data_IF_163504620681
#
_entry.id   IF_163504620681
#
_cell.length_a   1.000
_cell.length_b   1.000
_cell.length_c   1.000
_cell.angle_alpha   90.00
_cell.angle_beta   90.00
_cell.angle_gamma   90.00
#
_symmetry.space_group_name_H-M   'P 1'
#
loop_
_entity.id
_entity.type
_entity.pdbx_description
1 polymer ?
#
# COMPACT_ATOMS: atom_id res chain seq x y z
N UNK A 1 6.37 23.23 -53.76
CA UNK A 1 5.84 23.11 -52.65
C UNK A 1 6.67 22.96 -51.14
N UNK A 2 7.42 23.44 -50.86
CA UNK A 2 8.43 23.22 -49.91
C UNK A 2 7.99 22.96 -48.63
N UNK A 3 7.77 21.61 -48.25
CA UNK A 3 7.33 21.79 -47.00
C UNK A 3 8.53 21.76 -45.70
N UNK A 4 7.98 22.86 -44.74
CA UNK A 4 8.49 23.37 -44.03
C UNK A 4 9.44 22.01 -43.06
N UNK A 5 10.66 22.16 -42.87
CA UNK A 5 11.41 21.04 -41.84
C UNK A 5 10.72 21.04 -40.05
N UNK A 6 10.29 22.47 -39.73
CA UNK A 6 10.08 22.61 -38.57
C UNK A 6 8.57 21.90 -38.25
N UNK A 7 7.88 21.49 -39.13
CA UNK A 7 6.42 20.33 -38.83
C UNK A 7 7.02 18.31 -38.74
N UNK A 8 8.12 18.50 -39.17
CA UNK A 8 8.85 17.07 -39.06
C UNK A 8 9.01 17.08 -37.45
N UNK A 9 10.04 18.16 -37.13
CA UNK A 9 10.51 18.22 -35.52
C UNK A 9 9.21 17.92 -34.64
N UNK A 10 7.92 18.68 -34.75
CA UNK A 10 7.08 18.81 -33.85
C UNK A 10 6.15 17.47 -34.02
N UNK A 11 6.19 16.51 -35.03
CA UNK A 11 5.91 14.90 -34.95
C UNK A 11 6.94 13.59 -34.22
N UNK A 12 7.98 14.33 -34.65
CA UNK A 12 9.19 13.41 -33.67
C UNK A 12 8.94 13.36 -32.11
N UNK A 13 8.78 14.95 -31.57
CA UNK A 13 8.28 14.85 -30.28
C UNK A 13 7.39 14.73 -29.48
N UNK A 14 5.97 14.25 -29.99
CA UNK A 14 4.66 13.80 -29.68
C UNK A 14 5.05 12.45 -30.13
N UNK A 15 5.86 11.42 -30.57
CA UNK A 15 6.22 10.05 -30.43
C UNK A 15 6.76 10.06 -29.11
N UNK A 16 7.87 10.44 -28.08
CA UNK A 16 8.57 10.09 -27.69
C UNK A 16 7.44 10.28 -25.90
N UNK A 17 6.78 11.42 -26.42
CA UNK A 17 5.88 11.47 -24.80
C UNK A 17 5.00 10.31 -25.02
N UNK A 18 4.83 9.46 -25.69
CA UNK A 18 3.43 8.43 -25.37
C UNK A 18 4.28 6.84 -24.95
N UNK A 19 5.31 6.85 -24.86
CA UNK A 19 6.04 5.73 -24.72
C UNK A 19 5.92 5.61 -22.64
N UNK A 20 5.82 6.97 -22.42
CA UNK A 20 5.69 7.10 -20.64
C UNK A 20 4.65 6.99 -20.08
N UNK A 21 3.43 6.37 -20.67
CA UNK A 21 2.29 5.41 -20.42
C UNK A 21 2.11 4.15 -21.17
N UNK A 22 3.42 3.26 -20.46
CA UNK A 22 3.02 1.67 -21.12
C UNK A 22 1.74 2.01 -20.00
N UNK A 23 1.07 1.32 -20.22
CA UNK A 23 -0.23 0.53 -20.36
C UNK A 23 0.49 -0.36 -19.42
N UNK A 24 0.26 -0.41 -17.94
CA UNK A 24 0.06 -1.35 -16.86
C UNK A 24 -0.54 -2.26 -17.05
N UNK A 25 -0.10 -3.70 -17.70
CA UNK A 25 -0.55 -4.58 -18.20
C UNK A 25 -1.95 -4.99 -17.08
N UNK A 26 -3.12 -5.07 -17.93
CA UNK A 26 -3.96 -5.32 -17.14
C UNK A 26 -4.27 -6.49 -16.71
N UNK A 27 -3.18 -7.95 -17.36
CA UNK A 27 -2.73 -9.36 -17.04
C UNK A 27 -2.77 -9.64 -15.49
N UNK A 28 -2.21 -8.55 -14.75
CA UNK A 28 -2.06 -8.73 -13.37
C UNK A 28 -3.39 -9.09 -12.47
N UNK A 29 -4.71 -8.82 -12.92
CA UNK A 29 -5.67 -8.79 -12.51
C UNK A 29 -6.15 -9.96 -12.22
N UNK A 30 -5.96 -10.79 -12.83
CA UNK A 30 -6.67 -11.96 -12.67
C UNK A 30 -5.70 -13.52 -11.69
N UNK A 31 -4.10 -12.44 -11.43
CA UNK A 31 -3.86 -13.63 -9.65
C UNK A 31 -5.05 -13.21 -8.81
N UNK A 32 -5.97 -14.20 -7.76
CA UNK A 32 -6.35 -13.91 -6.37
C UNK A 32 -5.40 -13.33 -5.45
N UNK A 33 -5.74 -12.62 -5.14
CA UNK A 33 -4.63 -12.15 -3.82
C UNK A 33 -4.86 -12.73 -3.00
N UNK A 34 -3.25 -13.05 -2.09
CA UNK A 34 -3.40 -14.23 -1.37
C UNK A 34 -4.39 -13.82 -0.23
N UNK A 35 -4.94 -14.88 0.66
CA UNK A 35 -5.33 -14.73 1.88
C UNK A 35 -4.91 -15.90 2.80
N UNK A 36 -4.84 -15.36 3.73
CA UNK A 36 -4.07 -16.02 5.00
C UNK A 36 -4.81 -15.61 6.37
N UNK A 37 -3.62 -15.93 7.53
CA UNK A 37 -4.28 -15.60 8.90
C UNK A 37 -2.96 -14.67 9.62
N UNK A 38 -3.79 -13.52 10.55
CA UNK A 38 -2.53 -12.93 11.32
C UNK A 38 -1.28 -13.83 11.75
N UNK A 39 -0.10 -13.48 11.62
CA UNK A 39 1.10 -14.18 11.32
C UNK A 39 1.54 -14.81 10.17
N UNK A 40 0.74 -15.50 9.13
CA UNK A 40 0.74 -15.69 7.91
C UNK A 40 1.68 -14.24 7.39
N UNK A 41 3.25 -14.93 6.62
CA UNK A 41 3.82 -14.08 5.60
C UNK A 41 3.42 -14.45 4.23
N UNK A 42 2.62 -13.26 3.70
CA UNK A 42 2.05 -12.79 2.45
C UNK A 42 2.59 -12.87 1.43
N UNK A 43 2.90 -12.77 -0.01
CA UNK A 43 4.08 -12.15 -0.89
C UNK A 43 2.90 -11.92 -1.98
N UNK A 44 3.15 -10.93 -2.65
CA UNK A 44 2.30 -10.15 -3.85
C UNK A 44 3.23 -9.89 -4.81
N UNK A 45 3.15 -10.00 -5.65
CA UNK A 45 3.45 -9.06 -6.99
C UNK A 45 2.34 -8.34 -8.38
N UNK A 46 2.95 -7.16 -7.75
CA UNK A 46 1.67 -5.98 -8.97
C UNK A 46 2.83 -4.98 -9.77
N UNK A 47 3.07 -5.25 -11.02
CA UNK A 47 3.39 -4.75 -11.72
C UNK A 47 5.31 -4.55 -11.79
N UNK A 48 5.42 -3.44 -10.98
CA UNK A 48 6.77 -2.95 -10.66
C UNK A 48 6.88 -3.05 -9.30
N UNK A 49 5.83 -3.01 -7.82
CA UNK A 49 5.98 -3.68 -7.12
C UNK A 49 6.02 -5.30 -6.73
N UNK A 50 6.47 -5.33 -5.38
CA UNK A 50 6.13 -6.62 -4.67
C UNK A 50 7.08 -6.78 -3.64
N UNK A 51 6.08 -7.33 -2.55
CA UNK A 51 6.74 -7.85 -1.40
C UNK A 51 6.01 -9.25 -0.28
N UNK A 52 6.99 -9.54 0.49
CA UNK A 52 6.03 -10.40 2.10
C UNK A 52 6.17 -9.54 2.30
N UNK A 53 4.64 -9.90 2.89
CA UNK A 53 4.17 -9.05 3.89
C UNK A 53 4.06 -9.98 5.50
N UNK A 54 3.82 -9.92 6.26
CA UNK A 54 3.65 -10.20 7.52
C UNK A 54 2.82 -9.54 8.80
N UNK A 55 1.54 -9.41 9.18
CA UNK A 55 0.96 -8.75 10.06
C UNK A 55 0.89 -9.45 10.96
N UNK A 56 1.73 -9.42 12.23
CA UNK A 56 1.92 -9.85 13.59
C UNK A 56 0.82 -10.10 14.80
N UNK A 57 -0.50 -8.58 14.58
CA UNK A 57 -1.37 -8.59 15.78
C UNK A 57 -2.22 -7.77 15.50
N UNK A 58 -3.32 -7.70 15.69
CA UNK A 58 -4.26 -6.57 16.21
C UNK A 58 -4.56 -6.16 17.17
N UNK A 59 -4.41 -4.93 17.83
CA UNK A 59 -4.93 -4.67 18.85
C UNK A 59 -5.41 -3.18 19.53
N UNK A 60 -6.89 -3.06 20.21
CA UNK A 60 -6.96 -1.72 19.98
C UNK A 60 -5.65 -0.83 21.11
N UNK A 61 -5.42 0.73 21.47
CA UNK A 61 -4.46 0.81 21.89
C UNK A 61 -5.07 2.52 22.07
N UNK A 62 -3.93 3.44 23.12
CA UNK A 62 -4.76 4.80 23.52
C UNK A 62 -4.55 5.57 21.86
N UNK A 63 -4.54 7.07 21.98
CA UNK A 63 -4.78 7.95 20.74
C UNK A 63 -3.03 8.46 20.70
N UNK A 64 -2.32 7.92 19.29
CA UNK A 64 -1.16 8.52 19.47
C UNK A 64 -1.15 9.59 18.93
N UNK A 65 0.39 10.22 19.35
CA UNK A 65 0.69 11.77 18.93
C UNK A 65 0.40 11.91 17.61
N UNK A 66 0.53 12.68 16.95
CA UNK A 66 0.42 13.72 15.73
C UNK A 66 -1.40 13.15 14.87
N UNK A 67 -1.99 12.48 15.88
CA UNK A 67 -3.07 11.68 15.18
C UNK A 67 -4.30 13.06 15.23
N UNK A 68 -5.57 12.86 14.65
CA UNK A 68 -6.45 14.08 14.78
C UNK A 68 -7.02 13.50 16.15
N UNK A 69 -8.18 14.23 17.10
CA UNK A 69 -8.95 13.65 17.46
C UNK A 69 -9.72 12.56 17.05
N UNK A 70 -9.79 11.58 17.99
CA UNK A 70 -10.31 10.18 17.44
C UNK A 70 -11.90 10.11 17.30
N UNK A 71 -12.37 9.66 16.31
CA UNK A 71 -14.07 9.26 16.30
C UNK A 71 -14.38 8.01 17.36
N UNK A 72 -13.44 7.12 17.56
CA UNK A 72 -13.62 5.89 18.40
C UNK A 72 -12.41 5.38 18.91
N UNK A 73 -12.38 4.49 19.30
CA UNK A 73 -10.95 3.67 19.56
C UNK A 73 -9.66 3.63 18.59
N UNK A 74 -8.89 3.74 18.75
CA UNK A 74 -7.56 3.50 18.38
C UNK A 74 -7.20 2.06 17.69
N UNK A 75 -7.32 1.50 17.07
CA UNK A 75 -6.72 0.25 17.33
C UNK A 75 -5.10 0.01 16.20
N UNK A 76 -4.04 -0.83 16.41
CA UNK A 76 -2.74 -0.92 15.77
C UNK A 76 -2.80 -2.33 15.23
N UNK A 77 -1.51 -2.35 14.05
CA UNK A 77 -1.24 -3.65 13.56
C UNK A 77 0.19 -3.64 13.41
N UNK A 78 0.93 -4.44 13.89
CA UNK A 78 2.42 -4.31 13.97
C UNK A 78 2.39 -5.36 12.33
N UNK A 79 4.06 -4.85 12.00
CA UNK A 79 3.79 -5.13 9.97
C UNK A 79 5.43 -5.39 10.43
N UNK A 80 5.85 -6.26 9.28
CA UNK A 80 6.56 -6.50 9.19
C UNK A 80 6.56 -6.82 7.20
N UNK A 81 7.56 -5.72 6.94
CA UNK A 81 7.59 -6.00 4.93
C UNK A 81 9.03 -6.01 4.73
N UNK A 82 8.72 -7.01 3.74
CA UNK A 82 10.18 -7.61 2.57
C UNK A 82 10.03 -6.95 1.55
N UNK A 83 10.79 -5.77 1.04
CA UNK A 83 10.65 -5.57 -0.24
C UNK A 83 11.27 -6.87 -1.28
N UNK A 84 10.59 -7.38 -2.44
CA UNK A 84 10.86 -8.33 -3.38
C UNK A 84 11.59 -7.64 -4.34
N UNK A 85 10.38 -6.66 -4.96
CA UNK A 85 10.43 -6.16 -6.22
C UNK A 85 10.13 -4.36 -6.02
N UNK A 86 10.78 -3.50 -6.52
CA UNK A 86 10.37 -1.96 -6.35
C UNK A 86 11.50 -1.44 -7.25
N UNK A 87 11.12 0.00 -7.83
CA UNK A 87 12.25 0.54 -9.01
C UNK A 87 13.09 1.58 -7.46
N UNK A 88 12.44 1.78 -6.58
CA UNK A 88 12.86 2.62 -5.45
C UNK A 88 12.70 1.97 -4.16
N UNK A 89 13.78 2.92 -3.20
CA UNK A 89 13.48 2.25 -2.02
C UNK A 89 12.33 3.26 -1.00
N UNK A 90 11.59 4.07 -1.59
CA UNK A 90 10.73 4.61 -1.07
C UNK A 90 8.91 4.44 -1.86
N UNK A 91 9.10 3.12 -3.00
CA UNK A 91 8.07 3.17 -4.03
C UNK A 91 7.23 2.47 -3.01
N UNK A 92 7.53 1.50 -1.95
CA UNK A 92 5.95 0.98 -1.18
C UNK A 92 5.28 2.02 -0.52
N UNK A 93 6.25 3.08 0.04
CA UNK A 93 5.23 3.86 0.76
C UNK A 93 3.97 4.48 -0.12
N UNK A 94 4.81 4.77 -1.39
CA UNK A 94 3.63 5.23 -1.85
C UNK A 94 2.44 4.82 -2.97
N UNK A 95 2.82 2.96 -2.81
CA UNK A 95 2.06 2.27 -3.51
C UNK A 95 0.89 1.47 -2.52
N UNK A 96 1.21 1.04 -1.29
CA UNK A 96 0.62 0.82 -0.26
C UNK A 96 -0.07 1.38 0.79
N UNK A 97 -1.48 0.68 0.96
CA UNK A 97 -2.58 0.90 1.92
C UNK A 97 -2.80 -0.56 2.77
N UNK A 98 -2.62 -0.11 4.18
CA UNK A 98 -3.57 -1.37 5.09
C UNK A 98 -4.84 -1.22 5.63
N UNK A 99 -5.74 -1.39 5.09
CA UNK A 99 -6.96 -0.93 5.57
C UNK A 99 -7.39 -2.07 6.78
N UNK A 100 -8.01 -1.76 7.80
CA UNK A 100 -8.79 -2.57 8.96
C UNK A 100 -10.33 -2.57 8.63
N UNK A 101 -10.43 -4.05 8.64
CA UNK A 101 -11.77 -4.16 8.23
C UNK A 101 -12.89 -4.73 9.21
N UNK A 102 -14.13 -4.25 9.45
CA UNK A 102 -14.66 -5.03 10.31
C UNK A 102 -16.12 -5.86 9.69
N UNK A 103 -16.17 -7.22 10.25
CA UNK A 103 -16.87 -8.17 9.34
C UNK A 103 -18.00 -7.71 9.82
N UNK A 104 -18.16 -7.57 11.29
CA UNK A 104 -19.49 -7.90 11.91
C UNK A 104 -20.54 -6.51 11.75
N UNK A 105 -19.48 -5.22 11.23
CA UNK A 105 -20.21 -4.04 11.07
C UNK A 105 -20.07 -3.45 9.60
N UNK A 106 -19.45 -4.42 8.83
CA UNK A 106 -19.40 -3.80 7.05
C UNK A 106 -18.15 -2.73 6.69
N UNK A 107 -17.83 -2.13 7.94
CA UNK A 107 -17.05 -0.93 8.04
C UNK A 107 -15.67 -1.01 7.47
N UNK A 108 -14.70 -0.48 6.46
CA UNK A 108 -13.44 -0.30 6.46
C UNK A 108 -13.18 1.02 7.08
N UNK A 109 -11.85 0.81 8.00
CA UNK A 109 -11.00 2.37 8.62
C UNK A 109 -9.53 1.95 7.40
N UNK A 110 -9.74 3.41 7.07
CA UNK A 110 -8.80 3.45 6.60
C UNK A 110 -7.38 3.94 7.49
N UNK A 111 -6.01 3.28 7.08
CA UNK A 111 -4.83 3.71 8.16
C UNK A 111 -5.03 5.62 7.83
N UNK A 112 -4.26 5.68 9.63
CA UNK A 112 -3.90 7.47 9.86
C UNK A 112 -2.46 7.18 9.90
N UNK A 113 -1.95 8.27 9.77
CA UNK A 113 -0.87 8.70 10.19
C UNK A 113 -0.46 9.29 11.71
N UNK A 114 0.54 8.90 12.05
CA UNK A 114 1.10 9.51 13.18
C UNK A 114 2.72 9.59 13.27
N UNK A 115 2.65 10.35 14.67
CA UNK A 115 4.44 10.94 15.12
C UNK A 115 5.03 9.65 15.81
N UNK A 116 3.97 8.59 16.08
CA UNK A 116 4.47 7.37 17.16
C UNK A 116 5.92 7.53 16.28
N UNK A 117 7.04 6.25 17.00
CA UNK A 117 8.12 6.12 16.30
C UNK A 117 8.10 4.84 15.74
N UNK A 118 7.18 4.12 15.48
CA UNK A 118 7.07 2.62 15.33
C UNK A 118 5.80 2.99 13.86
N UNK A 119 5.16 3.70 13.26
CA UNK A 119 4.68 4.15 11.83
C UNK A 119 4.69 4.05 11.12
N UNK A 120 4.48 2.61 10.84
CA UNK A 120 5.07 2.13 9.00
C UNK A 120 5.36 3.18 7.98
N UNK A 121 4.90 4.19 8.30
CA UNK A 121 5.60 5.54 7.10
C UNK A 121 6.27 5.96 7.38
N UNK A 122 7.35 5.88 8.31
CA UNK A 122 8.60 6.11 8.30
C UNK A 122 9.69 5.03 8.33
N UNK A 123 9.37 3.79 8.18
CA UNK A 123 10.37 2.68 7.67
C UNK A 123 10.27 2.46 6.57
N UNK A 124 8.61 3.05 5.54
CA UNK A 124 8.99 2.24 4.30
C UNK A 124 9.27 3.55 3.56
N UNK A 125 9.98 5.09 4.13
CA UNK A 125 10.78 6.08 3.70
C UNK A 125 11.50 5.63 3.02
N UNK A 126 12.25 4.62 3.25
CA UNK A 126 13.55 4.01 3.12
C UNK A 126 13.63 2.07 3.02
N UNK A 127 12.77 1.90 2.15
CA UNK A 127 12.57 0.49 2.42
C UNK A 127 13.11 -0.37 0.60
N UNK A 128 14.93 -0.12 0.58
CA UNK A 128 14.91 -0.87 -0.38
C UNK A 128 14.81 -2.19 -0.88
N UNK A 129 15.12 -2.80 -1.99
CA UNK A 129 14.61 -4.44 -2.29
C UNK A 129 15.64 -5.40 -1.66
N UNK A 130 14.98 -6.36 -1.14
CA UNK A 130 15.99 -7.16 -0.16
C UNK A 130 16.04 -7.01 1.45
N UNK A 131 15.77 -5.58 1.62
CA UNK A 131 15.60 -4.95 2.95
C UNK A 131 14.17 -5.83 3.98
N UNK A 132 14.69 -4.87 5.38
CA UNK A 132 13.30 -5.91 6.09
C UNK A 132 12.99 -4.50 6.99
N UNK A 133 11.90 -4.14 6.72
CA UNK A 133 12.05 -3.00 7.98
C UNK A 133 9.88 -3.68 8.57
N UNK A 134 10.19 -3.01 9.70
CA UNK A 134 9.10 -3.25 10.47
C UNK A 134 8.18 -1.76 11.01
N UNK A 135 7.22 -2.20 11.31
CA UNK A 135 6.30 -0.76 11.93
C UNK A 135 4.84 -1.28 12.48
N UNK A 136 4.24 0.02 12.26
CA UNK A 136 2.58 0.25 13.09
C UNK A 136 1.89 0.57 12.04
N UNK A 137 0.83 0.12 11.88
CA UNK A 137 -0.52 0.76 11.31
C UNK A 137 -1.42 1.45 12.13
N UNK A 138 -1.82 2.22 11.71
CA UNK A 138 -3.57 2.37 13.35
C UNK A 138 -4.30 2.62 12.09
N UNK A 139 -5.56 2.57 12.85
CA UNK A 139 -6.81 3.05 12.59
C UNK A 139 -7.74 4.09 13.76
N UNK A 140 -8.83 4.69 12.74
CA UNK A 140 -9.39 5.28 13.99
C UNK A 140 -11.09 4.44 13.65
N UNK A 141 -11.31 3.50 14.83
CA UNK A 141 -12.10 2.67 14.62
C UNK A 141 -13.52 3.65 15.39
N UNK A 142 -14.65 3.26 14.30
CA UNK A 142 -15.60 4.06 14.99
C UNK A 142 -16.80 3.92 15.37
N UNK A 143 -17.00 2.26 15.11
CA UNK A 143 -18.24 1.38 15.15
C UNK A 143 -17.55 -0.53 15.98
N UNK A 144 -17.45 -1.19 14.68
CA UNK A 144 -17.22 -2.36 15.25
C UNK A 144 -15.41 -2.95 14.69
N UNK A 145 -14.84 -3.69 15.80
CA UNK A 145 -13.53 -4.34 15.96
C UNK A 145 -12.64 -4.29 14.48
N UNK A 146 -11.71 -4.39 14.41
CA UNK A 146 -11.02 -4.28 13.68
C UNK A 146 -10.62 -6.54 13.51
N UNK A 147 -11.14 -7.27 12.72
CA UNK A 147 -10.82 -8.65 12.55
C UNK A 147 -9.78 -8.82 11.12
N UNK A 148 -9.86 -8.11 10.12
CA UNK A 148 -8.83 -8.29 8.76
C UNK A 148 -8.63 -7.25 8.37
N UNK A 149 -7.38 -7.55 8.34
CA UNK A 149 -6.69 -6.81 7.70
C UNK A 149 -6.07 -6.50 6.13
N UNK A 150 -6.73 -5.40 5.21
CA UNK A 150 -6.18 -6.20 3.40
C UNK A 150 -5.51 -4.94 2.98
N UNK A 151 -4.48 -5.52 2.33
CA UNK A 151 -3.06 -4.35 1.48
C UNK A 151 -4.09 -4.44 0.60
N UNK A 152 -4.44 -3.01 -0.08
CA UNK A 152 -4.81 -2.41 -1.12
C UNK A 152 -3.62 -1.71 -1.91
N UNK A 153 -3.50 -1.55 -3.29
CA UNK A 153 -2.89 -0.98 -3.91
C UNK A 153 -3.55 1.05 -3.76
N UNK A 154 -2.81 1.66 -3.27
CA UNK A 154 -3.19 3.15 -2.76
C UNK A 154 -3.75 3.74 -4.54
N UNK A 155 -3.51 3.64 -5.64
CA UNK A 155 -3.51 4.41 -6.64
C UNK A 155 -4.99 3.59 -7.39
N UNK A 156 -4.81 2.04 -7.35
CA UNK A 156 -5.91 1.13 -7.59
C UNK A 156 -6.97 0.61 -7.54
N UNK A 157 -6.55 1.16 -5.81
CA UNK A 157 -7.46 0.31 -4.80
C UNK A 157 -7.66 -1.39 -5.10
N UNK A 158 -6.72 -1.71 -5.96
CA UNK A 158 -6.49 -3.62 -6.13
C UNK A 158 -6.45 -4.26 -4.70
N UNK A 159 -7.13 -5.20 -4.49
CA UNK A 159 -6.63 -5.68 -3.45
C UNK A 159 -5.56 -6.82 -3.78
N UNK A 160 -4.45 -6.71 -3.02
CA UNK A 160 -2.55 -7.07 -3.07
C UNK A 160 -2.99 -8.35 -2.64
N UNK A 161 -3.16 -8.27 -0.75
CA UNK A 161 -3.46 -9.34 0.45
C UNK A 161 -4.29 -8.81 1.13
N UNK A 162 -4.65 -10.14 2.08
CA UNK A 162 -5.49 -10.02 3.47
C UNK A 162 -5.06 -11.29 4.33
N UNK A 163 -5.27 -10.60 5.54
CA UNK A 163 -5.14 -11.16 6.39
C UNK A 163 -6.42 -11.44 7.59
N UNK A 164 -6.71 -12.61 7.93
CA UNK A 164 -7.98 -12.72 8.93
C UNK A 164 -7.36 -12.99 10.33
N UNK A 165 -7.92 -12.90 11.18
CA UNK A 165 -8.06 -13.11 12.92
C UNK A 165 -8.58 -14.41 12.99
#
# INVERSE_FOLDING_TARGET
MRVRPITQVLIALAAVASSMFASMPAALADQQAPIGHIGDTLHFDYGTIGADVTVHNIEPTGVPAGMAPPRGVIWKAYVTIRPTKVPNAYALLMALKLGGISPETGDAYEPQRTDEPDDLNYALRNAPQGSTVNGAVYWDVYRGPVRHIVLRSTQTQVHLAQWDL
#
